data_IF_835503220327
#
_entry.id   IF_835503220327
#
_cell.length_a   1.000
_cell.length_b   1.000
_cell.length_c   1.000
_cell.angle_alpha   90.00
_cell.angle_beta   90.00
_cell.angle_gamma   90.00
#
_symmetry.space_group_name_H-M   'P 1'
#
loop_
_entity.id
_entity.type
_entity.pdbx_description
1 polymer ?
#
# COMPACT_ATOMS: atom_id res chain seq x y z
N UNK A 1 33.39 -12.76 11.97
CA UNK A 1 32.33 -13.63 11.47
C UNK A 1 32.50 -12.93 9.84
N UNK A 2 32.82 -14.25 9.38
CA UNK A 2 32.71 -14.34 7.82
C UNK A 2 31.14 -14.11 7.35
N UNK A 3 30.85 -13.54 6.62
CA UNK A 3 29.62 -13.40 5.97
C UNK A 3 30.15 -14.53 5.16
N UNK A 4 29.50 -15.79 4.98
CA UNK A 4 29.08 -17.17 4.13
C UNK A 4 27.93 -16.83 3.27
N UNK A 5 28.24 -15.89 2.27
CA UNK A 5 26.68 -15.32 1.49
C UNK A 5 26.83 -16.66 0.98
N UNK A 6 25.67 -17.59 1.16
CA UNK A 6 25.04 -18.77 0.67
C UNK A 6 24.25 -18.40 -1.05
N UNK A 7 25.45 -18.56 -1.96
CA UNK A 7 25.30 -18.48 -3.08
C UNK A 7 23.63 -19.17 -3.79
N UNK A 8 22.89 -20.04 -2.99
CA UNK A 8 22.16 -20.64 -3.07
C UNK A 8 20.59 -19.74 -2.69
N UNK A 9 20.97 -18.69 -1.65
CA UNK A 9 19.76 -18.01 -1.22
C UNK A 9 20.06 -16.81 -2.54
N UNK A 10 21.30 -16.12 -3.04
CA UNK A 10 20.88 -15.27 -3.99
C UNK A 10 20.54 -15.46 -5.06
N UNK A 11 20.73 -16.56 -5.47
CA UNK A 11 19.71 -17.47 -6.81
C UNK A 11 18.50 -17.15 -6.44
N UNK A 12 18.07 -17.86 -5.53
CA UNK A 12 16.34 -18.23 -5.11
C UNK A 12 16.10 -16.89 -5.13
N UNK A 13 16.38 -15.64 -4.52
CA UNK A 13 15.98 -14.36 -4.27
C UNK A 13 15.89 -13.73 -5.55
N UNK A 14 17.25 -13.65 -6.46
CA UNK A 14 17.05 -12.57 -7.45
C UNK A 14 15.93 -12.73 -8.16
N UNK A 15 15.25 -13.62 -8.91
CA UNK A 15 14.10 -13.23 -9.85
C UNK A 15 12.88 -12.54 -9.44
N UNK A 16 12.42 -13.22 -7.94
CA UNK A 16 11.71 -11.94 -7.32
C UNK A 16 12.41 -10.91 -7.04
N UNK A 17 13.35 -10.67 -6.62
CA UNK A 17 14.54 -9.00 -6.48
C UNK A 17 14.22 -8.37 -7.48
N UNK A 18 14.39 -9.01 -8.89
CA UNK A 18 14.55 -8.75 -10.09
C UNK A 18 12.85 -8.08 -10.53
N UNK A 19 12.25 -8.76 -9.75
CA UNK A 19 10.64 -8.76 -10.93
C UNK A 19 10.34 -7.58 -9.94
N UNK A 20 10.37 -7.62 -8.63
CA UNK A 20 10.16 -6.15 -7.85
C UNK A 20 10.78 -5.24 -8.51
N UNK A 21 12.44 -5.23 -8.74
CA UNK A 21 12.67 -3.81 -8.84
C UNK A 21 12.48 -3.33 -10.47
N UNK A 22 12.30 -4.40 -11.38
CA UNK A 22 12.08 -4.00 -12.64
C UNK A 22 10.40 -3.58 -13.12
N UNK A 23 9.37 -4.35 -12.32
CA UNK A 23 8.31 -3.97 -12.19
C UNK A 23 7.51 -3.12 -11.24
N UNK A 24 8.13 -2.70 -10.08
CA UNK A 24 7.53 -2.10 -9.34
C UNK A 24 8.68 -0.63 -8.90
N UNK A 25 9.84 -0.61 -8.41
CA UNK A 25 10.53 0.15 -8.30
C UNK A 25 11.23 1.03 -9.19
N UNK A 26 11.25 0.82 -10.49
CA UNK A 26 11.25 1.45 -11.61
C UNK A 26 10.30 2.23 -12.12
N UNK A 27 9.51 1.91 -12.43
CA UNK A 27 8.14 2.27 -12.65
C UNK A 27 7.78 3.70 -11.42
N UNK A 28 8.26 3.24 -10.39
CA UNK A 28 8.09 4.60 -9.35
C UNK A 28 8.85 5.44 -9.59
N UNK A 29 10.48 4.75 -9.69
CA UNK A 29 11.35 5.85 -10.18
C UNK A 29 11.12 7.29 -11.23
N UNK A 30 10.46 6.35 -12.15
CA UNK A 30 10.08 7.22 -13.45
C UNK A 30 8.92 8.23 -12.53
N UNK A 31 7.90 7.83 -11.79
CA UNK A 31 7.37 8.42 -11.85
C UNK A 31 7.52 9.81 -10.85
N UNK A 32 8.23 9.41 -9.60
CA UNK A 32 9.21 10.47 -9.07
C UNK A 32 9.68 11.53 -9.90
N UNK A 33 10.82 10.85 -11.07
CA UNK A 33 11.64 11.64 -11.82
C UNK A 33 10.62 12.64 -12.49
N UNK A 34 8.76 12.16 -12.98
CA UNK A 34 7.70 13.18 -13.53
C UNK A 34 7.50 14.25 -12.65
N UNK A 35 7.20 13.42 -11.68
CA UNK A 35 6.70 14.78 -10.42
C UNK A 35 7.58 15.86 -10.34
N UNK A 36 9.12 16.07 -10.39
CA UNK A 36 9.50 16.95 -10.31
C UNK A 36 9.95 17.65 -11.64
N UNK A 37 9.55 17.15 -13.25
CA UNK A 37 9.37 17.51 -14.56
C UNK A 37 8.27 18.65 -15.32
N UNK A 38 8.63 19.50 -15.07
CA UNK A 38 7.00 20.58 -15.79
C UNK A 38 8.06 21.58 -16.67
N UNK A 39 6.51 21.18 -17.54
CA UNK A 39 6.62 22.16 -19.22
C UNK A 39 6.89 23.33 -18.52
N UNK A 40 7.79 24.34 -19.09
CA UNK A 40 7.99 25.60 -18.83
C UNK A 40 6.68 26.26 -20.56
N UNK A 41 6.41 27.35 -20.32
CA UNK A 41 5.56 28.56 -21.16
C UNK A 41 6.19 28.36 -22.77
N UNK A 42 7.12 27.49 -22.58
CA UNK A 42 7.96 27.30 -24.15
C UNK A 42 7.90 26.31 -24.52
N UNK A 43 7.57 25.15 -23.81
CA UNK A 43 7.35 23.69 -23.96
C UNK A 43 8.82 23.11 -23.45
N UNK A 44 9.89 23.64 -22.94
CA UNK A 44 10.45 22.83 -22.54
C UNK A 44 10.54 22.08 -21.04
N UNK A 45 11.12 21.05 -21.10
CA UNK A 45 11.10 20.48 -19.75
C UNK A 45 11.93 20.75 -18.86
N UNK A 46 11.27 21.33 -17.37
CA UNK A 46 12.07 21.93 -16.53
C UNK A 46 12.35 21.32 -15.11
N UNK A 47 13.34 21.30 -14.24
CA UNK A 47 12.87 20.90 -12.80
C UNK A 47 12.32 22.31 -11.85
N UNK A 48 11.64 21.31 -11.29
CA UNK A 48 10.61 22.34 -10.37
C UNK A 48 10.36 21.75 -9.63
N UNK A 49 9.88 22.64 -8.26
CA UNK A 49 8.77 21.94 -7.14
C UNK A 49 7.36 22.50 -7.98
N UNK A 50 6.75 23.35 -8.61
CA UNK A 50 5.42 23.70 -8.61
C UNK A 50 4.80 22.83 -8.94
N UNK A 51 4.67 21.47 -9.29
CA UNK A 51 3.64 20.64 -9.14
C UNK A 51 3.31 20.63 -7.48
N UNK A 52 4.39 20.35 -6.73
CA UNK A 52 3.75 20.05 -5.34
C UNK A 52 3.30 21.34 -4.72
N UNK A 53 3.68 22.78 -5.38
CA UNK A 53 3.21 23.96 -5.27
C UNK A 53 1.52 24.10 -4.82
N UNK A 54 1.35 23.28 -6.77
CA UNK A 54 0.21 23.13 -6.99
C UNK A 54 -0.34 22.36 -6.23
N UNK A 55 -0.53 21.49 -5.70
CA UNK A 55 -0.97 20.16 -4.82
C UNK A 55 -1.64 20.79 -3.61
N UNK A 56 -0.90 21.67 -2.90
CA UNK A 56 -1.45 22.66 -1.98
C UNK A 56 -2.23 23.80 -1.91
N UNK A 57 -2.08 24.83 -3.12
CA UNK A 57 -2.92 25.66 -3.40
C UNK A 57 -4.10 24.66 -3.90
N UNK A 58 -4.08 24.26 -4.85
CA UNK A 58 -5.42 23.82 -5.79
C UNK A 58 -6.51 23.10 -4.45
N UNK A 59 -7.57 23.47 -4.08
CA UNK A 59 -8.48 23.13 -3.16
C UNK A 59 -8.69 21.90 -3.60
N UNK A 60 -9.29 21.36 -4.80
CA UNK A 60 -9.67 19.91 -5.06
C UNK A 60 -8.58 19.25 -5.01
N UNK A 61 -7.31 19.28 -4.59
CA UNK A 61 -6.41 18.13 -4.49
C UNK A 61 -6.09 18.01 -3.16
N UNK A 62 -5.76 18.82 -2.34
CA UNK A 62 -5.93 19.33 -0.59
C UNK A 62 -7.19 18.37 -0.15
N UNK A 63 -8.03 18.92 -0.63
CA UNK A 63 -8.87 18.53 0.22
C UNK A 63 -9.32 16.69 -0.09
N UNK A 64 -9.11 16.44 -1.40
CA UNK A 64 -9.12 14.82 -1.38
C UNK A 64 -8.50 13.97 -1.14
N UNK A 65 -7.08 14.90 -1.04
CA UNK A 65 -6.12 14.16 0.09
C UNK A 65 -6.70 13.76 1.25
N UNK A 66 -6.85 15.03 2.15
CA UNK A 66 -7.24 14.85 3.41
C UNK A 66 -8.80 14.03 3.82
N UNK A 67 -9.88 14.21 3.01
CA UNK A 67 -10.56 13.53 3.19
C UNK A 67 -10.31 12.08 3.20
N UNK A 68 -9.81 11.45 1.88
CA UNK A 68 -9.03 10.43 1.78
C UNK A 68 -8.12 9.88 2.61
N UNK A 69 -7.40 10.49 3.58
CA UNK A 69 -6.76 10.31 4.92
C UNK A 69 -7.66 10.08 6.23
N UNK A 70 -8.24 11.29 6.30
CA UNK A 70 -9.42 10.90 7.65
C UNK A 70 -10.25 9.58 7.16
N UNK A 71 -10.87 9.21 5.90
CA UNK A 71 -11.69 7.88 5.95
C UNK A 71 -10.43 6.59 5.91
N UNK A 72 -9.66 6.43 5.14
CA UNK A 72 -8.68 5.70 5.43
C UNK A 72 -8.20 5.38 7.51
N UNK A 73 -7.82 6.84 8.17
CA UNK A 73 -8.21 6.59 9.56
C UNK A 73 -9.21 5.91 9.89
N UNK A 74 -10.54 6.88 9.96
CA UNK A 74 -11.68 6.43 10.64
C UNK A 74 -11.86 4.71 10.23
N UNK A 75 -11.95 4.38 8.93
CA UNK A 75 -12.45 3.09 8.54
C UNK A 75 -11.38 2.29 8.76
N UNK A 76 -10.23 2.00 9.29
CA UNK A 76 -8.72 1.37 9.72
C UNK A 76 -9.44 1.53 11.69
N UNK A 77 -9.55 2.49 11.80
CA UNK A 77 -9.82 2.43 13.77
C UNK A 77 -11.31 1.76 13.92
N UNK A 78 -12.47 1.74 13.10
CA UNK A 78 -13.55 0.79 13.28
C UNK A 78 -13.31 -0.47 12.43
N UNK A 79 -12.82 -1.12 11.77
CA UNK A 79 -12.51 -1.89 11.64
C UNK A 79 -11.36 -2.71 12.41
N UNK A 80 -10.95 -1.95 13.11
CA UNK A 80 -9.76 -2.54 14.13
C UNK A 80 -10.78 -2.72 16.10
N UNK A 81 -11.79 -2.02 15.97
CA UNK A 81 -12.60 -1.68 16.94
C UNK A 81 -13.78 -2.95 17.07
N UNK A 82 -14.11 -3.27 15.74
CA UNK A 82 -14.84 -4.60 14.92
C UNK A 82 -14.45 -5.38 15.40
N UNK A 83 -13.33 -5.63 14.46
CA UNK A 83 -12.97 -6.77 13.90
C UNK A 83 -11.74 -7.70 15.28
N UNK A 84 -11.18 -6.69 16.37
CA UNK A 84 -10.93 -7.39 17.54
C UNK A 84 -11.91 -8.17 18.51
N UNK A 85 -13.15 -7.91 18.78
CA UNK A 85 -14.03 -8.31 19.28
C UNK A 85 -14.04 -10.09 18.54
N UNK A 86 -14.89 -9.46 17.33
CA UNK A 86 -15.07 -10.81 16.43
C UNK A 86 -13.86 -12.05 16.64
N UNK A 87 -12.53 -11.26 16.35
CA UNK A 87 -11.85 -12.69 16.42
C UNK A 87 -11.77 -13.45 17.68
N UNK A 88 -11.77 -12.30 18.77
CA UNK A 88 -11.58 -12.77 20.61
C UNK A 88 -13.05 -13.81 20.23
N UNK A 89 -14.27 -13.08 19.84
CA UNK A 89 -15.33 -14.34 20.22
C UNK A 89 -14.99 -15.73 19.28
N UNK A 90 -14.76 -16.19 18.25
CA UNK A 90 -14.34 -16.97 17.54
C UNK A 90 -13.16 -17.91 18.36
N UNK A 91 -12.08 -17.42 18.28
CA UNK A 91 -11.24 -18.04 19.21
C UNK A 91 -11.00 -18.21 20.55
N UNK A 92 -12.03 -17.50 21.06
CA UNK A 92 -12.25 -18.05 22.79
C UNK A 92 -13.62 -17.96 23.67
N UNK A 93 -14.56 -17.82 22.81
CA UNK A 93 -16.07 -17.86 22.94
C UNK A 93 -16.69 -19.26 21.91
N UNK A 94 -16.56 -19.00 21.31
CA UNK A 94 -17.05 -20.23 20.09
C UNK A 94 -16.89 -21.40 20.39
N UNK A 95 -17.66 -22.29 20.68
CA UNK A 95 -17.48 -23.80 20.08
C UNK A 95 -16.63 -24.28 19.29
N UNK A 96 -15.29 -25.57 19.41
CA UNK A 96 -14.40 -25.50 18.43
C UNK A 96 -15.02 -25.87 17.09
N UNK A 97 -16.28 -26.93 17.02
CA UNK A 97 -17.51 -27.30 15.63
C UNK A 97 -17.60 -26.03 15.32
N UNK A 98 -17.98 -24.70 15.75
CA UNK A 98 -18.10 -23.83 15.00
C UNK A 98 -16.83 -22.82 14.48
N UNK A 99 -15.81 -22.74 14.91
CA UNK A 99 -14.79 -21.52 14.78
C UNK A 99 -14.52 -21.80 13.20
N UNK A 100 -14.56 -23.10 12.75
CA UNK A 100 -14.04 -23.29 11.21
C UNK A 100 -14.89 -22.76 10.09
N UNK A 101 -16.36 -22.94 10.61
CA UNK A 101 -17.09 -22.06 9.82
C UNK A 101 -17.51 -20.55 10.09
N UNK A 102 -17.56 -20.23 10.87
CA UNK A 102 -17.47 -18.54 11.47
C UNK A 102 -16.00 -18.03 10.62
N UNK A 103 -15.18 -18.40 10.92
CA UNK A 103 -13.68 -18.04 10.23
C UNK A 103 -14.07 -18.12 8.19
N UNK A 104 -14.51 -19.13 8.27
CA UNK A 104 -14.92 -19.00 6.16
C UNK A 104 -15.53 -17.93 6.19
N UNK A 105 -16.51 -17.98 7.08
CA UNK A 105 -17.86 -16.20 6.50
C UNK A 105 -17.22 -15.38 6.80
N UNK A 106 -15.82 -14.83 7.29
CA UNK A 106 -15.13 -13.89 7.27
C UNK A 106 -14.32 -13.68 6.42
N UNK A 107 -13.77 -15.19 5.65
CA UNK A 107 -13.30 -15.23 4.30
C UNK A 107 -13.77 -14.97 3.02
N UNK A 108 -15.52 -15.18 2.83
CA UNK A 108 -16.26 -15.28 2.01
C UNK A 108 -16.37 -14.36 1.28
N UNK A 109 -16.74 -12.77 2.11
CA UNK A 109 -16.36 -11.71 0.83
C UNK A 109 -15.22 -11.30 0.28
N UNK A 110 -14.45 -11.44 0.48
CA UNK A 110 -12.81 -11.65 -0.02
C UNK A 110 -12.25 -12.32 -1.30
N UNK A 111 -13.44 -13.65 -1.09
CA UNK A 111 -13.39 -14.84 -2.53
C UNK A 111 -14.25 -14.21 -3.92
N UNK A 112 -14.91 -13.00 -3.52
CA UNK A 112 -15.82 -12.83 -4.79
C UNK A 112 -15.24 -11.58 -4.84
N UNK A 113 -14.16 -10.81 -4.70
CA UNK A 113 -13.43 -9.48 -5.01
C UNK A 113 -12.82 -9.49 -6.34
#
# INVERSE_FOLDING_TARGET
MKYQIRWALIFFLTPVLLWLFLLIVLPHIDLLLMSFRVEDDYGEMTWSFSNYMNFFNEPIYWLTFVRTAVYSILVTFLTFVTALPVAFYITKVASPRFQGFLAMLLLLPFWVS
#
